data_IF_231136022714
#
_entry.id   IF_231136022714
#
_cell.length_a   1.000
_cell.length_b   1.000
_cell.length_c   1.000
_cell.angle_alpha   90.00
_cell.angle_beta   90.00
_cell.angle_gamma   90.00
#
_symmetry.space_group_name_H-M   'P 1'
#
loop_
_entity.id
_entity.type
_entity.pdbx_description
1 polymer ?
#
# COMPACT_ATOMS: atom_id res chain seq x y z
N UNK A 1 2.66 -2.69 -20.79
CA UNK A 1 1.81 -1.86 -20.04
C UNK A 1 0.63 -3.21 -19.98
N UNK A 2 0.13 -3.24 -18.47
CA UNK A 2 -0.90 -3.85 -17.97
C UNK A 2 -2.26 -3.19 -18.30
N UNK A 3 -3.04 -3.80 -18.85
CA UNK A 3 -4.43 -3.36 -19.22
C UNK A 3 -5.43 -3.20 -17.74
N UNK A 4 -5.91 -2.51 -18.16
CA UNK A 4 -6.91 -1.53 -16.29
C UNK A 4 -7.68 -2.63 -15.65
N UNK A 5 -8.26 -3.77 -16.27
CA UNK A 5 -8.76 -4.52 -16.19
C UNK A 5 -8.50 -5.68 -15.43
N UNK A 6 -6.55 -6.11 -15.55
CA UNK A 6 -6.17 -7.12 -14.90
C UNK A 6 -5.26 -6.61 -14.02
N UNK A 7 -5.02 -5.13 -14.03
CA UNK A 7 -4.39 -4.48 -12.79
C UNK A 7 -5.13 -4.96 -11.41
N UNK A 8 -5.60 -5.30 -10.93
CA UNK A 8 -6.29 -5.62 -9.63
C UNK A 8 -5.94 -7.26 -9.48
N UNK A 9 -6.50 -8.10 -10.40
CA UNK A 9 -5.86 -9.34 -11.15
C UNK A 9 -4.18 -10.05 -10.61
N UNK A 10 -3.36 -9.18 -10.87
CA UNK A 10 -2.10 -8.74 -11.28
C UNK A 10 -1.21 -8.55 -9.82
N UNK A 11 -1.88 -7.30 -9.50
CA UNK A 11 -1.43 -6.70 -8.10
C UNK A 11 -1.79 -7.37 -6.44
N UNK A 12 -3.17 -8.09 -6.94
CA UNK A 12 -2.99 -8.63 -5.81
C UNK A 12 -2.58 -10.24 -5.59
N UNK A 13 -2.10 -10.69 -6.78
CA UNK A 13 -1.37 -11.80 -6.87
C UNK A 13 -0.01 -11.86 -6.36
N UNK A 14 0.42 -10.76 -5.53
CA UNK A 14 1.93 -10.52 -5.56
C UNK A 14 1.92 -9.87 -3.97
N UNK A 15 0.32 -10.14 -3.42
CA UNK A 15 0.45 -9.73 -2.14
C UNK A 15 0.95 -10.91 -0.72
N UNK A 16 1.31 -10.69 0.44
CA UNK A 16 2.09 -11.73 0.96
C UNK A 16 1.43 -11.32 2.75
N UNK A 17 1.76 -12.33 3.58
CA UNK A 17 1.42 -12.13 4.82
C UNK A 17 0.40 -11.43 5.26
N UNK A 18 0.27 -10.55 6.02
CA UNK A 18 -1.07 -9.74 6.12
C UNK A 18 -1.73 -8.83 5.35
N UNK A 19 -0.95 -8.60 4.26
CA UNK A 19 -1.84 -7.90 2.81
C UNK A 19 -2.58 -9.02 2.17
N UNK A 20 -2.21 -10.34 2.14
CA UNK A 20 -2.72 -11.38 1.42
C UNK A 20 -4.00 -11.42 2.44
N UNK A 21 -3.74 -11.95 3.60
CA UNK A 21 -5.19 -11.96 4.45
C UNK A 21 -6.09 -11.22 4.78
N UNK A 22 -6.13 -9.94 4.80
CA UNK A 22 -6.46 -8.60 4.13
C UNK A 22 -7.52 -8.96 2.88
N UNK A 23 -6.49 -9.08 1.97
CA UNK A 23 -7.12 -9.04 0.71
C UNK A 23 -8.33 -10.22 0.37
N UNK A 24 -8.14 -11.49 1.45
CA UNK A 24 -8.82 -12.93 1.17
C UNK A 24 -9.99 -12.33 1.61
N UNK A 25 -10.08 -11.90 2.93
CA UNK A 25 -10.97 -11.29 3.55
C UNK A 25 -12.17 -10.24 3.17
N UNK A 26 -11.67 -9.57 2.33
CA UNK A 26 -12.88 -8.39 1.52
C UNK A 26 -12.83 -9.34 0.65
N UNK A 27 -12.18 -10.01 -0.20
CA UNK A 27 -12.59 -10.50 -1.14
C UNK A 27 -13.54 -11.56 -0.87
N UNK A 28 -13.91 -12.34 0.10
CA UNK A 28 -14.84 -12.78 0.76
C UNK A 28 -16.30 -12.29 0.86
N UNK A 29 -16.17 -11.16 1.78
CA UNK A 29 -16.97 -10.06 1.25
C UNK A 29 -18.12 -9.80 0.39
N UNK A 30 -17.03 -8.98 -0.71
CA UNK A 30 -17.39 -8.83 -2.02
C UNK A 30 -17.90 -9.31 -2.79
N UNK A 31 -17.38 -10.90 -2.81
CA UNK A 31 -17.33 -11.60 -3.71
C UNK A 31 -16.01 -11.29 -4.98
N UNK A 32 -15.50 -12.99 -5.18
CA UNK A 32 -14.73 -12.78 -6.18
C UNK A 32 -14.61 -11.70 -7.48
N UNK A 33 -15.81 -12.23 -8.32
CA UNK A 33 -15.93 -11.67 -9.39
C UNK A 33 -15.92 -10.11 -9.29
N UNK A 34 -16.82 -9.60 -8.09
CA UNK A 34 -17.00 -8.00 -7.68
C UNK A 34 -15.27 -7.59 -7.55
N UNK A 35 -14.44 -8.38 -6.98
CA UNK A 35 -13.26 -7.97 -6.53
C UNK A 35 -12.49 -7.42 -7.82
N UNK A 36 -12.38 -8.60 -8.70
CA UNK A 36 -11.45 -8.70 -10.23
C UNK A 36 -12.13 -7.68 -11.01
N UNK A 37 -13.43 -6.72 -10.44
CA UNK A 37 -13.85 -6.02 -11.46
C UNK A 37 -14.04 -4.30 -10.74
N UNK A 38 -13.03 -4.39 -9.48
CA UNK A 38 -13.33 -3.19 -8.87
C UNK A 38 -12.47 -2.07 -9.52
N UNK A 39 -12.56 -0.99 -9.56
CA UNK A 39 -11.28 -0.30 -10.37
C UNK A 39 -10.33 0.21 -9.72
N UNK A 40 -8.85 -0.05 -10.13
CA UNK A 40 -7.80 0.09 -9.45
C UNK A 40 -7.60 1.57 -8.93
N UNK A 41 -8.22 2.29 -9.04
CA UNK A 41 -8.49 3.43 -8.40
C UNK A 41 -8.92 3.45 -7.21
N UNK A 42 -10.31 2.48 -6.27
CA UNK A 42 -10.53 2.33 -5.48
C UNK A 42 -9.79 1.08 -5.05
N UNK A 43 -9.13 0.10 -5.31
CA UNK A 43 -8.76 -0.97 -4.63
C UNK A 43 -7.08 -0.26 -3.89
N UNK A 44 -6.77 0.51 -4.59
CA UNK A 44 -5.53 1.72 -3.93
C UNK A 44 -6.12 2.35 -2.89
N UNK A 45 -7.17 2.98 -3.06
CA UNK A 45 -7.53 3.80 -1.58
C UNK A 45 -7.66 3.08 -0.48
N UNK A 46 -8.60 2.23 -0.71
CA UNK A 46 -8.45 0.72 0.44
C UNK A 46 -7.27 0.48 1.17
N UNK A 47 -6.07 0.10 0.03
CA UNK A 47 -4.78 0.21 0.82
C UNK A 47 -4.19 1.43 1.04
N UNK A 48 -4.38 1.90 1.16
CA UNK A 48 -3.86 3.43 1.58
C UNK A 48 -4.46 3.69 3.11
N UNK A 49 -5.94 3.24 3.21
CA UNK A 49 -6.78 3.19 4.38
C UNK A 49 -6.16 2.20 5.36
N UNK A 50 -5.86 1.29 5.14
CA UNK A 50 -5.73 -0.26 5.55
C UNK A 50 -4.10 0.02 6.19
N UNK A 51 -3.26 0.51 5.11
CA UNK A 51 -1.37 0.60 5.41
C UNK A 51 -1.10 1.54 5.60
N UNK A 52 -1.31 2.67 5.27
CA UNK A 52 -1.24 4.04 5.48
C UNK A 52 -1.62 4.73 6.42
N UNK A 53 -2.07 4.27 7.33
CA UNK A 53 -3.06 5.14 8.19
C UNK A 53 -1.76 6.39 8.32
N UNK A 54 -2.97 7.70 8.38
CA UNK A 54 -2.45 8.97 8.54
C UNK A 54 -1.73 9.50 9.64
N UNK A 55 -1.35 8.97 11.25
CA UNK A 55 -0.82 8.76 12.31
C UNK A 55 0.63 8.24 12.02
N UNK A 56 0.98 7.31 10.97
CA UNK A 56 1.93 6.32 10.45
C UNK A 56 2.56 7.55 9.54
N UNK A 57 2.03 7.69 8.78
CA UNK A 57 2.24 9.06 7.81
C UNK A 57 2.85 10.56 8.26
N UNK A 58 2.12 10.68 9.54
CA UNK A 58 2.24 12.16 10.30
C UNK A 58 4.18 12.21 10.78
N UNK A 59 4.24 10.21 12.16
CA UNK A 59 5.22 10.08 12.60
C UNK A 59 6.34 10.09 11.43
N UNK A 60 6.34 9.56 10.47
CA UNK A 60 7.04 10.04 9.45
C UNK A 60 7.89 10.78 8.41
N UNK A 61 6.84 11.91 8.71
CA UNK A 61 6.54 13.84 8.20
C UNK A 61 8.02 13.65 9.56
N UNK A 62 7.38 13.53 10.60
CA UNK A 62 7.79 14.39 11.96
C UNK A 62 9.11 13.64 12.05
N UNK A 63 9.35 12.03 12.01
CA UNK A 63 10.53 11.60 11.70
C UNK A 63 11.74 12.44 11.16
N UNK A 64 11.54 12.61 9.63
CA UNK A 64 11.67 12.94 8.85
C UNK A 64 12.25 14.92 8.97
N UNK A 65 11.21 15.27 9.63
CA UNK A 65 11.45 17.03 9.71
C UNK A 65 12.49 17.30 11.04
N UNK A 66 12.63 15.56 12.02
CA UNK A 66 13.33 16.16 13.12
C UNK A 66 15.13 15.68 12.52
N UNK A 67 14.91 14.59 11.42
CA UNK A 67 16.19 13.99 11.18
C UNK A 67 17.40 14.73 11.11
N UNK A 68 18.69 14.58 11.77
CA UNK A 68 20.03 15.83 11.93
C UNK A 68 20.89 14.84 11.43
N UNK A 69 21.98 15.30 10.91
CA UNK A 69 23.12 14.74 10.33
C UNK A 69 23.68 14.28 11.91
N UNK A 70 23.93 13.06 11.92
CA UNK A 70 24.60 12.70 13.00
C UNK A 70 26.60 12.50 12.64
N UNK A 71 27.23 13.20 12.97
CA UNK A 71 28.84 13.21 12.42
C UNK A 71 28.99 14.06 10.91
N UNK A 72 30.00 13.72 9.97
CA UNK A 72 30.37 14.05 8.62
C UNK A 72 29.67 12.77 7.47
N UNK A 73 29.18 11.88 8.18
CA UNK A 73 28.19 10.60 7.32
C UNK A 73 27.42 11.43 5.82
N UNK A 74 27.89 12.37 5.12
CA UNK A 74 27.05 13.20 4.05
C UNK A 74 26.73 11.53 3.26
N UNK A 75 27.46 10.79 3.17
CA UNK A 75 26.97 9.99 1.81
C UNK A 75 26.16 9.05 2.28
N UNK A 76 25.53 9.19 3.32
CA UNK A 76 24.48 7.87 3.96
C UNK A 76 23.18 8.83 3.77
N UNK A 77 23.30 10.26 3.40
CA UNK A 77 22.06 11.30 2.63
C UNK A 77 21.93 11.42 1.53
N UNK A 78 23.19 11.59 0.89
CA UNK A 78 23.03 11.24 -1.02
C UNK A 78 23.10 10.67 -1.74
#
# INVERSE_FOLDING_TARGET
>A
KCKEKDRVKFAMATLRGRALTWWNGRTKVMGIEAAKHTPWSEVKKWMTEEFCPRSVIQRMEDELYNLRMKGMDIDGYT
#
